data_IF_939983492988
#
_entry.id   IF_939983492988
#
_cell.length_a   1.000
_cell.length_b   1.000
_cell.length_c   1.000
_cell.angle_alpha   90.00
_cell.angle_beta   90.00
_cell.angle_gamma   90.00
#
_symmetry.space_group_name_H-M   'P 1'
#
loop_
_entity.id
_entity.type
_entity.pdbx_description
1 polymer ?
#
# COMPACT_ATOMS: atom_id res chain seq x y z
N UNK A 1 0.88 2.48 10.56
CA UNK A 1 2.12 3.83 9.71
C UNK A 1 2.06 2.88 8.22
N UNK A 2 2.11 1.81 8.09
CA UNK A 2 2.05 0.76 6.65
C UNK A 2 0.32 1.67 5.78
N UNK A 3 -0.43 1.29 6.79
CA UNK A 3 -1.86 2.40 5.54
C UNK A 3 -1.61 3.86 5.17
N UNK A 4 -0.97 4.86 6.36
CA UNK A 4 -0.80 6.18 6.32
C UNK A 4 0.33 6.23 4.72
N UNK A 5 1.51 4.97 4.56
CA UNK A 5 2.47 5.42 3.87
C UNK A 5 1.94 4.85 2.19
N UNK A 6 0.76 4.06 2.41
CA UNK A 6 0.42 3.30 1.05
C UNK A 6 -0.40 4.84 0.94
N UNK A 7 -1.90 5.56 1.82
CA UNK A 7 -2.37 6.61 1.07
C UNK A 7 -1.23 7.63 1.27
N UNK A 8 -0.31 7.52 0.89
CA UNK A 8 0.82 9.00 1.00
C UNK A 8 1.37 8.57 -0.37
N UNK A 9 1.78 7.60 -0.84
CA UNK A 9 1.98 7.04 -2.40
C UNK A 9 1.01 7.22 -3.04
N UNK A 10 -0.12 6.44 -3.12
CA UNK A 10 -1.60 6.74 -3.81
C UNK A 10 -1.26 8.37 -4.61
N UNK A 11 -1.92 9.35 -2.75
CA UNK A 11 -2.47 10.48 -3.09
C UNK A 11 -1.25 11.65 -3.25
N UNK A 12 0.14 11.43 -3.28
CA UNK A 12 1.35 12.17 -4.11
C UNK A 12 1.73 11.73 -5.20
N UNK A 13 2.06 10.30 -5.00
CA UNK A 13 2.64 9.94 -6.29
C UNK A 13 2.13 9.88 -7.66
N UNK A 14 0.40 9.21 -7.18
CA UNK A 14 -0.80 8.92 -8.50
C UNK A 14 -1.83 9.99 -8.13
N UNK A 15 -1.81 10.68 -7.40
CA UNK A 15 -3.41 11.72 -6.64
C UNK A 15 -4.21 10.74 -7.23
N UNK A 16 -4.30 9.45 -6.76
CA UNK A 16 -5.40 8.32 -6.55
C UNK A 16 -6.20 7.77 -5.13
N UNK A 17 -7.58 7.46 -5.46
CA UNK A 17 -7.88 6.93 -4.61
C UNK A 17 -7.79 5.36 -4.01
N UNK A 18 -7.59 5.06 -2.89
CA UNK A 18 -7.08 4.01 -2.49
C UNK A 18 -8.13 2.38 -3.14
N UNK A 19 -9.53 2.55 -3.51
CA UNK A 19 -10.09 1.51 -4.41
C UNK A 19 -9.86 1.50 -5.78
N UNK A 20 -8.67 1.92 -6.24
CA UNK A 20 -8.70 2.54 -8.03
C UNK A 20 -6.94 2.43 -7.85
N UNK A 21 -6.06 1.86 -7.07
CA UNK A 21 -5.29 1.44 -6.87
C UNK A 21 -5.20 -0.40 -7.88
N UNK A 22 -4.16 -0.63 -8.59
CA UNK A 22 -4.35 -1.57 -9.62
C UNK A 22 -2.92 -2.75 -9.26
N UNK A 23 -3.23 -3.86 -9.55
CA UNK A 23 -1.92 -4.80 -9.46
C UNK A 23 0.04 -4.14 -9.49
N UNK A 24 -0.25 -3.50 -10.64
CA UNK A 24 0.99 -2.27 -10.85
C UNK A 24 1.41 -1.38 -9.64
N UNK A 25 0.44 -1.03 -9.09
CA UNK A 25 0.81 0.35 -8.19
C UNK A 25 1.15 -0.26 -6.80
N UNK A 26 0.28 -1.28 -7.03
CA UNK A 26 0.21 -2.10 -5.38
C UNK A 26 2.02 -2.77 -5.15
N UNK A 27 2.13 -3.54 -6.59
CA UNK A 27 3.60 -4.45 -6.67
C UNK A 27 5.09 -2.92 -6.38
N UNK A 28 4.85 -1.71 -7.10
CA UNK A 28 5.44 -0.45 -6.99
C UNK A 28 5.86 -0.08 -5.62
N UNK A 29 4.56 -0.11 -4.82
CA UNK A 29 4.18 0.49 -3.32
C UNK A 29 5.53 -0.56 -3.11
N UNK A 30 4.72 -1.89 -2.77
CA UNK A 30 5.25 -3.02 -2.05
C UNK A 30 7.18 -3.06 -2.11
N UNK A 31 7.54 -3.48 -3.25
CA UNK A 31 8.95 -3.59 -3.89
C UNK A 31 9.36 -2.33 -3.83
N UNK A 32 9.44 -0.87 -4.12
CA UNK A 32 9.87 -0.17 -4.22
C UNK A 32 9.68 1.00 -3.31
N UNK A 33 8.19 1.75 -3.46
CA UNK A 33 8.28 3.07 -2.57
C UNK A 33 8.35 2.86 -1.17
N UNK A 34 7.91 1.74 -0.77
CA UNK A 34 7.84 1.83 0.54
C UNK A 34 9.29 1.50 1.74
N UNK A 35 9.73 0.20 1.32
CA UNK A 35 11.28 0.20 1.21
C UNK A 35 12.00 1.21 1.54
N UNK A 36 12.00 2.12 0.63
CA UNK A 36 12.84 3.24 0.50
C UNK A 36 12.36 4.46 1.07
N UNK A 37 11.39 4.90 1.02
CA UNK A 37 10.85 6.18 1.65
C UNK A 37 9.66 5.83 2.99
N UNK A 38 8.73 4.75 3.79
CA UNK A 38 8.76 4.83 4.93
C UNK A 38 9.08 4.06 6.19
N UNK A 39 10.68 3.67 5.77
CA UNK A 39 11.91 3.05 6.48
C UNK A 39 11.74 2.53 7.62
N UNK A 40 10.30 1.41 7.44
CA UNK A 40 9.64 0.34 8.07
C UNK A 40 10.50 -0.14 9.10
N UNK A 41 10.01 -0.70 10.00
CA UNK A 41 10.61 -1.57 11.31
C UNK A 41 10.41 -3.11 10.87
N UNK A 42 11.20 -3.93 11.10
CA UNK A 42 10.85 -5.62 10.80
C UNK A 42 9.07 -5.91 10.96
N UNK A 43 8.81 -4.89 11.76
CA UNK A 43 7.63 -5.67 12.32
C UNK A 43 6.49 -5.07 11.72
N UNK A 44 6.61 -3.40 11.20
CA UNK A 44 5.91 -2.89 9.91
C UNK A 44 6.06 -3.85 8.61
N UNK A 45 7.04 -3.97 8.49
CA UNK A 45 7.45 -5.40 7.39
C UNK A 45 6.54 -6.31 7.35
N UNK A 46 6.61 -7.57 8.37
CA UNK A 46 5.76 -8.25 8.36
C UNK A 46 4.46 -8.12 8.34
N UNK A 47 4.16 -6.63 9.26
CA UNK A 47 2.48 -6.66 8.76
C UNK A 47 2.11 -6.10 7.52
N UNK A 48 2.66 -6.18 6.64
CA UNK A 48 2.88 -4.88 5.17
C UNK A 48 1.50 -5.72 4.79
N UNK A 49 0.92 -7.08 4.48
CA UNK A 49 -0.14 -7.68 3.48
C UNK A 49 -1.13 -7.50 4.25
N UNK A 50 -1.42 -8.05 5.48
CA UNK A 50 -2.36 -7.85 6.33
C UNK A 50 -3.17 -6.14 6.58
N UNK A 51 -1.99 -5.10 6.24
CA UNK A 51 -2.23 -3.92 6.57
C UNK A 51 -2.92 -3.23 4.98
N UNK A 52 -2.52 -3.75 4.22
CA UNK A 52 -3.12 -3.48 3.10
C UNK A 52 -4.71 -4.40 2.59
N UNK A 53 -4.54 -5.65 3.36
CA UNK A 53 -5.82 -6.46 3.50
C UNK A 53 -6.70 -5.39 3.75
N UNK A 54 -6.73 -4.91 5.22
CA UNK A 54 -7.53 -4.40 5.82
C UNK A 54 -7.63 -2.92 5.66
N UNK A 55 -6.82 -1.97 4.68
CA UNK A 55 -7.38 -0.73 3.85
C UNK A 55 -7.80 -1.01 2.90
N UNK A 56 -7.85 -1.73 2.45
CA UNK A 56 -8.80 -2.21 0.90
C UNK A 56 -9.87 -2.53 1.25
N UNK A 57 -10.35 -3.14 2.39
CA UNK A 57 -11.33 -3.80 3.06
C UNK A 57 -12.56 -1.91 3.75
N UNK A 58 -11.66 -1.28 4.38
CA UNK A 58 -12.24 -0.05 4.64
C UNK A 58 -12.70 0.55 3.69
N UNK A 59 -11.73 0.44 2.36
CA UNK A 59 -12.29 1.53 1.11
C UNK A 59 -13.31 0.38 0.37
N UNK A 60 -14.16 -0.06 1.27
CA UNK A 60 -15.28 -1.71 0.17
C UNK A 60 -14.37 -1.85 -1.30
N UNK A 61 -13.02 -2.04 -1.09
CA UNK A 61 -12.65 -2.94 -2.28
C UNK A 61 -11.68 -4.20 -2.04
N UNK A 62 -11.65 -5.13 -2.99
CA UNK A 62 -10.84 -6.18 -2.92
C UNK A 62 -9.20 -5.41 -3.30
N UNK A 63 -8.51 -6.00 -2.48
CA UNK A 63 -6.67 -6.17 -3.18
C UNK A 63 -6.24 -6.78 -4.04
N UNK A 64 -5.63 -6.14 -5.22
CA UNK A 64 -5.29 -6.45 -6.45
C UNK A 64 -4.60 -7.85 -6.39
N UNK A 65 -4.50 -8.49 -7.08
CA UNK A 65 -3.42 -9.51 -6.98
C UNK A 65 -1.63 -8.71 -7.62
N UNK A 66 -1.07 -8.79 -6.73
CA UNK A 66 0.47 -7.93 -6.96
C UNK A 66 1.44 -9.05 -7.37
N UNK A 67 1.10 -10.01 -6.91
CA UNK A 67 2.16 -11.24 -7.24
C UNK A 67 3.08 -11.90 -8.61
#
# INVERSE_FOLDING_TARGET
ANARAFADFLGNHYVRRIETAGAPEVREFVEEYYPRNAWPTAEQRSLLPESLELLFDAADAEVPEYN
#
